data_IF_064997662413
#
_entry.id   IF_064997662413
#
_cell.length_a   1.000
_cell.length_b   1.000
_cell.length_c   1.000
_cell.angle_alpha   90.00
_cell.angle_beta   90.00
_cell.angle_gamma   90.00
#
_symmetry.space_group_name_H-M   'P 1'
#
loop_
_entity.id
_entity.type
_entity.pdbx_description
1 polymer ?
#
# COMPACT_ATOMS: atom_id res chain seq x y z
N UNK A 1 -22.12 11.36 -19.59
CA UNK A 1 -21.62 11.06 -18.45
C UNK A 1 -20.67 9.69 -18.13
N UNK A 2 -19.81 10.26 -17.21
CA UNK A 2 -18.57 8.94 -18.28
C UNK A 2 -18.06 8.02 -16.82
N UNK A 3 -17.98 6.97 -16.87
CA UNK A 3 -17.81 6.33 -15.88
C UNK A 3 -16.21 5.71 -16.68
N UNK A 4 -15.14 6.19 -15.41
CA UNK A 4 -14.35 5.78 -15.54
C UNK A 4 -13.43 4.18 -15.15
N UNK A 5 -12.55 4.01 -16.08
CA UNK A 5 -12.02 2.51 -16.74
C UNK A 5 -10.42 2.73 -16.58
N UNK A 6 -9.27 2.34 -15.86
CA UNK A 6 -8.02 2.98 -16.35
C UNK A 6 -7.00 2.24 -15.07
N UNK A 7 -5.83 1.94 -16.06
CA UNK A 7 -4.58 1.17 -15.42
C UNK A 7 -3.92 1.92 -14.94
N UNK A 8 -3.10 1.42 -14.20
CA UNK A 8 -1.69 2.21 -13.94
C UNK A 8 -0.65 1.24 -13.80
N UNK A 9 0.19 1.79 -14.61
CA UNK A 9 1.64 0.41 -14.74
C UNK A 9 2.89 1.53 -13.84
N UNK A 10 3.43 0.42 -12.83
CA UNK A 10 4.67 0.79 -12.20
C UNK A 10 5.79 -0.46 -12.50
N UNK A 11 7.03 -0.04 -13.40
CA UNK A 11 8.19 -0.85 -14.12
C UNK A 11 9.19 -0.59 -13.32
N UNK A 12 10.27 -1.58 -13.07
CA UNK A 12 11.56 -2.04 -12.42
C UNK A 12 12.46 -3.36 -12.47
N UNK A 13 13.74 -3.55 -12.64
CA UNK A 13 14.68 -4.37 -12.43
C UNK A 13 14.44 -5.33 -11.84
N UNK A 14 14.32 -6.71 -11.66
CA UNK A 14 14.26 -8.00 -10.92
C UNK A 14 15.70 -8.28 -10.67
N UNK A 15 15.94 -8.35 -9.17
CA UNK A 15 17.29 -9.65 -8.93
C UNK A 15 16.70 -10.98 -7.95
N UNK A 16 17.45 -11.69 -8.45
CA UNK A 16 16.87 -13.05 -7.62
C UNK A 16 17.23 -13.08 -5.69
N UNK A 17 16.37 -14.44 -5.57
CA UNK A 17 17.12 -15.05 -4.38
C UNK A 17 16.27 -14.15 -2.71
N UNK A 18 15.86 -15.27 -1.87
CA UNK A 18 16.28 -16.31 -1.22
C UNK A 18 15.39 -17.28 -0.65
N UNK A 19 16.17 -18.39 0.13
CA UNK A 19 15.08 -19.46 0.59
C UNK A 19 14.99 -19.60 1.61
N UNK A 20 13.43 -20.05 2.01
CA UNK A 20 12.47 -20.19 3.00
C UNK A 20 13.13 -21.24 4.31
N UNK A 21 13.32 -20.76 5.80
CA UNK A 21 13.39 -21.88 6.83
C UNK A 21 12.52 -22.88 6.59
N UNK A 22 13.21 -24.03 6.67
CA UNK A 22 12.16 -25.34 7.57
C UNK A 22 11.51 -25.08 8.97
N UNK A 23 10.26 -25.49 9.02
CA UNK A 23 9.49 -25.28 9.78
C UNK A 23 7.59 -26.63 8.87
N UNK A 24 7.59 -27.06 10.71
CA UNK A 24 6.20 -28.16 10.42
C UNK A 24 5.02 -27.19 9.84
N UNK A 25 5.30 -25.90 10.36
CA UNK A 25 4.26 -24.77 9.71
C UNK A 25 4.69 -24.47 8.18
N UNK A 26 3.16 -24.42 7.76
CA UNK A 26 3.55 -23.39 6.19
C UNK A 26 3.88 -22.28 6.63
N UNK A 27 3.91 -21.07 4.78
CA UNK A 27 4.22 -20.00 5.63
C UNK A 27 3.14 -19.51 6.42
N UNK A 28 3.65 -18.22 6.56
CA UNK A 28 2.25 -16.75 7.35
C UNK A 28 1.49 -16.70 6.85
N UNK A 29 1.54 -16.08 5.49
CA UNK A 29 0.59 -16.21 4.73
C UNK A 29 0.20 -17.00 3.78
N UNK A 30 -0.92 -17.76 4.26
CA UNK A 30 -1.73 -18.34 3.62
C UNK A 30 -1.72 -18.71 2.34
N UNK A 31 -1.08 -19.96 1.88
CA UNK A 31 -1.08 -20.66 -0.15
C UNK A 31 -2.90 -20.08 -0.41
N UNK A 32 -2.43 -19.15 -1.62
CA UNK A 32 -3.74 -18.82 -2.46
C UNK A 32 -4.51 -17.76 -2.23
N UNK A 33 -4.60 -17.06 -0.59
CA UNK A 33 -5.09 -16.19 -0.09
C UNK A 33 -4.31 -15.14 0.16
N UNK A 34 -4.52 -13.56 -0.91
CA UNK A 34 -3.84 -12.94 -1.41
C UNK A 34 -3.56 -11.54 -0.50
N UNK A 35 -4.27 -11.65 0.88
CA UNK A 35 -3.19 -10.46 1.82
C UNK A 35 -3.55 -11.11 2.89
N UNK A 36 -2.96 -10.21 3.84
CA UNK A 36 -2.67 -10.27 5.76
C UNK A 36 -2.84 -8.68 6.29
N UNK A 37 -3.37 -8.31 7.55
CA UNK A 37 -3.05 -7.48 7.98
C UNK A 37 -2.06 -7.38 8.81
N UNK A 38 -1.04 -6.91 8.32
CA UNK A 38 0.36 -6.59 9.70
C UNK A 38 0.76 -5.40 9.45
N UNK A 39 1.76 -4.74 10.63
CA UNK A 39 2.55 -3.82 10.86
C UNK A 39 3.59 -3.80 9.96
N UNK A 40 3.48 -2.76 9.18
CA UNK A 40 5.03 -2.75 8.24
C UNK A 40 6.02 -1.74 8.49
N UNK A 41 6.73 -1.87 9.17
CA UNK A 41 8.46 -0.41 8.97
C UNK A 41 8.73 -0.39 8.02
N UNK A 42 8.40 0.33 6.88
CA UNK A 42 8.96 1.06 5.44
C UNK A 42 10.27 2.02 5.96
N UNK A 43 10.69 2.51 6.55
CA UNK A 43 11.48 3.61 7.49
C UNK A 43 13.32 3.55 7.03
N UNK A 44 13.44 2.50 6.43
CA UNK A 44 14.54 2.18 6.31
C UNK A 44 14.77 1.37 4.95
N UNK A 45 14.12 2.30 3.77
CA UNK A 45 14.46 1.25 2.61
C UNK A 45 14.94 2.30 1.48
N UNK A 46 15.69 3.15 1.56
CA UNK A 46 17.01 3.29 1.59
C UNK A 46 17.05 4.88 0.91
N UNK A 47 17.85 5.98 0.43
CA UNK A 47 17.58 7.15 0.43
C UNK A 47 16.53 7.63 -0.34
N UNK A 48 15.86 7.10 -1.19
CA UNK A 48 15.26 7.76 -1.87
C UNK A 48 13.85 7.76 -1.99
N UNK A 49 13.83 6.67 -0.74
CA UNK A 49 12.54 6.53 0.10
C UNK A 49 11.92 7.34 1.27
N UNK A 50 10.82 7.41 1.79
CA UNK A 50 10.19 8.38 2.77
C UNK A 50 10.75 7.89 3.97
N UNK A 51 11.20 8.31 4.91
CA UNK A 51 11.94 7.80 6.03
C UNK A 51 11.32 7.67 7.35
N UNK A 52 9.79 7.97 7.22
CA UNK A 52 8.70 8.31 8.19
C UNK A 52 7.64 7.42 7.92
N UNK A 53 8.09 6.56 6.66
CA UNK A 53 6.76 5.33 6.10
C UNK A 53 6.84 4.34 7.46
N UNK A 54 6.08 4.45 8.14
CA UNK A 54 5.76 2.99 9.27
C UNK A 54 4.39 3.23 9.00
N UNK A 55 3.60 2.67 8.73
CA UNK A 55 2.43 1.52 8.94
C UNK A 55 1.61 0.64 9.66
N UNK A 56 1.35 1.38 11.15
CA UNK A 56 0.76 0.57 12.05
C UNK A 56 -0.47 -0.57 11.62
N UNK A 57 -1.12 -0.45 11.02
CA UNK A 57 -2.43 -1.07 10.16
C UNK A 57 -2.12 -0.72 8.59
N UNK A 58 -1.16 -2.23 8.36
CA UNK A 58 -0.95 -2.20 6.77
C UNK A 58 -2.12 -3.54 6.27
N UNK A 59 -2.18 -3.65 5.11
CA UNK A 59 -3.42 -4.61 4.51
C UNK A 59 -1.76 -4.99 3.48
N UNK A 60 -1.11 -6.04 3.66
CA UNK A 60 -0.26 -6.36 2.78
C UNK A 60 -0.82 -7.91 1.89
N UNK A 61 -0.70 -7.36 0.40
CA UNK A 61 -1.22 -7.84 -0.71
C UNK A 61 0.08 -8.70 -1.37
N UNK A 62 -0.30 -10.04 -1.48
CA UNK A 62 0.84 -10.47 -2.63
C UNK A 62 0.06 -10.25 -4.28
N UNK A 63 1.04 -10.02 -5.39
CA UNK A 63 0.69 -9.68 -6.29
C UNK A 63 0.98 -10.65 -7.65
N UNK A 64 2.07 -11.15 -6.93
CA UNK A 64 3.19 -12.54 -7.79
C UNK A 64 3.79 -13.39 -6.61
N UNK A 65 4.45 -14.03 -7.18
CA UNK A 65 5.21 -15.12 -5.98
C UNK A 65 6.35 -14.59 -5.34
N UNK A 66 6.99 -13.36 -5.97
CA UNK A 66 7.55 -12.29 -5.02
C UNK A 66 7.35 -11.04 -5.04
N UNK A 67 6.54 -10.37 -5.15
CA UNK A 67 5.78 -9.39 -5.26
C UNK A 67 4.68 -8.48 -4.53
N UNK A 68 5.14 -7.79 -3.44
CA UNK A 68 4.36 -7.17 -2.60
C UNK A 68 3.65 -6.06 -2.46
N UNK A 69 2.72 -5.44 -1.70
CA UNK A 69 2.35 -4.30 -2.27
C UNK A 69 1.79 -4.03 -0.34
N UNK A 70 2.16 -2.79 0.24
CA UNK A 70 1.60 -2.69 1.58
C UNK A 70 0.61 -1.30 1.45
N UNK A 71 -0.65 -1.72 1.30
CA UNK A 71 -1.70 -0.12 1.75
C UNK A 71 -1.84 0.47 3.20
N UNK A 72 -2.18 1.58 3.53
CA UNK A 72 -1.80 1.80 4.76
C UNK A 72 -3.55 2.18 4.51
N UNK A 73 -4.14 1.78 5.77
CA UNK A 73 -5.33 1.49 5.69
C UNK A 73 -6.15 2.73 6.28
N UNK A 74 -5.30 3.29 7.39
CA UNK A 74 -5.55 5.15 8.04
C UNK A 74 -5.36 5.96 7.03
N UNK A 75 -4.27 6.37 6.09
CA UNK A 75 -4.29 6.80 5.03
C UNK A 75 -4.46 6.88 3.65
N UNK A 76 -5.08 5.83 3.88
CA UNK A 76 -6.08 5.25 2.30
C UNK A 76 -5.06 5.26 1.10
N UNK A 77 -4.05 4.66 1.44
CA UNK A 77 -2.61 5.17 0.45
C UNK A 77 -1.67 3.63 -0.23
N UNK A 78 -1.06 3.45 -1.17
CA UNK A 78 0.12 2.30 -1.70
C UNK A 78 0.65 3.03 -1.13
N UNK A 79 1.61 1.92 0.44
CA UNK A 79 2.24 3.17 1.04
C UNK A 79 4.11 2.44 0.74
N UNK A 80 3.76 1.03 0.18
CA UNK A 80 5.29 0.20 -0.35
C UNK A 80 4.71 -0.74 -1.29
N UNK A 81 5.56 -0.77 -2.25
CA UNK A 81 6.14 -2.03 -2.97
C UNK A 81 7.07 -2.56 -3.30
N UNK A 82 7.08 -3.61 -2.85
CA UNK A 82 8.66 -4.25 -3.52
C UNK A 82 8.69 -5.40 -3.83
N UNK A 83 9.84 -6.03 -4.32
CA UNK A 83 9.94 -7.36 -4.70
C UNK A 83 11.25 -8.01 -3.67
N UNK A 84 11.23 -9.74 -3.63
CA UNK A 84 11.67 -10.44 -2.42
C UNK A 84 10.79 -11.36 -1.75
N UNK A 85 11.29 -11.24 -0.38
CA UNK A 85 10.63 -12.29 -0.15
C UNK A 85 9.35 -10.97 0.68
N UNK A 86 8.63 -11.85 1.70
CA UNK A 86 7.60 -11.21 2.42
C UNK A 86 7.76 -10.14 2.87
N UNK A 87 8.22 -10.38 4.74
CA UNK A 87 8.24 -9.68 5.78
C UNK A 87 9.00 -10.16 6.47
N UNK A 88 10.12 -9.69 7.26
CA UNK A 88 10.60 -10.49 8.39
C UNK A 88 9.78 -10.70 9.42
N UNK A 89 10.15 -11.52 9.84
CA UNK A 89 9.15 -11.94 10.96
C UNK A 89 9.97 -11.80 12.75
N UNK A 90 9.26 -10.31 12.66
CA UNK A 90 9.58 -9.63 13.97
C UNK A 90 8.07 -9.47 14.85
N UNK A 91 6.86 -9.58 14.33
CA UNK A 91 5.93 -9.71 14.67
C UNK A 91 5.60 -10.79 16.12
N UNK A 92 4.76 -10.53 17.03
CA UNK A 92 4.46 -11.54 18.11
C UNK A 92 3.78 -12.79 17.30
N UNK A 93 2.97 -12.36 16.49
CA UNK A 93 2.09 -13.54 15.57
C UNK A 93 3.26 -14.30 14.71
N UNK A 94 3.77 -13.65 13.89
CA UNK A 94 4.73 -14.40 13.04
C UNK A 94 5.79 -15.03 13.60
N UNK A 95 6.39 -14.65 14.83
CA UNK A 95 8.10 -14.97 16.05
C UNK A 95 7.00 -15.93 16.49
N UNK A 96 5.59 -16.54 16.89
CA UNK A 96 4.69 -17.48 17.81
C UNK A 96 4.68 -18.42 16.59
N UNK A 97 3.93 -17.90 15.34
CA UNK A 97 3.60 -18.93 14.90
C UNK A 97 4.25 -20.29 14.25
N UNK A 98 5.74 -20.73 14.13
CA UNK A 98 6.87 -21.36 14.08
C UNK A 98 6.60 -22.14 15.34
N UNK A 99 6.59 -21.64 16.27
CA UNK A 99 6.59 -22.41 17.95
C UNK A 99 5.50 -22.62 18.62
N UNK A 100 4.61 -23.95 18.14
CA UNK A 100 3.36 -24.43 18.97
C UNK A 100 3.78 -24.51 20.21
N UNK A 101 2.54 -24.21 21.13
CA UNK A 101 2.81 -23.94 22.80
C UNK A 101 3.74 -23.02 22.96
N UNK A 102 4.46 -22.10 22.48
CA UNK A 102 5.44 -21.24 22.78
C UNK A 102 5.43 -20.03 22.32
N UNK A 103 5.12 -19.21 23.51
CA UNK A 103 4.57 -17.48 23.17
C UNK A 103 5.69 -16.92 23.45
N UNK A 104 5.89 -16.03 22.43
CA UNK A 104 7.25 -14.46 22.82
C UNK A 104 7.22 -14.18 23.87
N UNK A 105 7.99 -13.90 24.45
CA UNK A 105 7.78 -12.58 25.41
C UNK A 105 7.28 -11.62 25.02
N UNK A 106 6.70 -10.58 25.58
CA UNK A 106 6.37 -9.23 25.57
C UNK A 106 7.44 -8.18 25.30
N UNK A 107 7.13 -7.27 24.56
CA UNK A 107 8.15 -6.34 24.05
C UNK A 107 8.74 -6.01 22.39
N UNK A 108 8.23 -5.60 21.69
CA UNK A 108 8.23 -5.55 20.77
C UNK A 108 9.67 -4.41 19.98
N UNK A 109 10.83 -4.92 19.86
CA UNK A 109 11.86 -3.95 19.73
C UNK A 109 12.26 -3.74 18.70
N UNK A 110 11.19 -4.71 17.57
CA UNK A 110 11.49 -4.06 16.34
C UNK A 110 10.22 -4.77 15.16
N UNK A 111 9.51 -4.08 14.27
CA UNK A 111 8.66 -3.99 13.59
C UNK A 111 8.79 -5.48 12.21
N UNK A 112 7.84 -5.64 11.23
CA UNK A 112 8.08 -6.23 10.14
C UNK A 112 8.62 -5.40 9.12
N UNK A 113 9.70 -5.47 8.36
CA UNK A 113 10.33 -4.77 7.46
C UNK A 113 10.26 -5.27 6.12
N UNK A 114 9.87 -4.83 5.07
CA UNK A 114 10.08 -5.36 3.76
C UNK A 114 11.44 -6.39 3.58
N UNK A 115 11.22 -7.62 3.03
CA UNK A 115 12.80 -8.60 2.23
C UNK A 115 13.13 -8.30 0.46
N UNK A 116 13.36 -7.42 0.90
CA UNK A 116 14.24 -7.22 -1.00
C UNK A 116 13.93 -6.05 -1.12
N UNK A 117 13.51 -5.65 -2.42
CA UNK A 117 13.93 -4.15 -2.77
C UNK A 117 12.72 -3.18 -3.34
N UNK A 118 12.49 -2.56 -3.00
CA UNK A 118 11.77 -1.75 -2.75
C UNK A 118 11.17 -0.70 -4.34
N UNK A 119 10.15 -0.77 -4.91
CA UNK A 119 9.66 -0.75 -5.92
C UNK A 119 9.14 1.35 -6.24
N UNK A 120 7.96 1.13 -5.23
CA UNK A 120 7.34 2.45 -4.75
C UNK A 120 7.22 2.67 -3.57
N UNK A 121 7.14 3.86 -2.80
CA UNK A 121 6.46 4.60 -1.32
C UNK A 121 6.31 5.50 -1.53
N UNK A 122 5.23 5.95 -0.69
CA UNK A 122 4.62 7.06 -0.76
C UNK A 122 4.80 7.52 0.95
N UNK A 123 4.97 8.90 1.16
CA UNK A 123 5.37 9.40 2.31
C UNK A 123 3.79 9.09 3.11
N UNK A 124 3.50 10.17 4.54
CA UNK A 124 2.79 10.07 5.42
C UNK A 124 1.54 11.51 4.53
N UNK A 125 0.62 11.00 3.68
CA UNK A 125 -0.24 11.79 3.23
C UNK A 125 -1.63 11.03 2.80
N UNK A 126 -2.71 11.61 2.63
CA UNK A 126 -3.62 10.70 1.81
C UNK A 126 -3.56 10.08 0.81
N UNK A 127 -3.43 8.98 0.44
CA UNK A 127 -3.95 8.41 -1.30
C UNK A 127 -4.65 8.96 -2.45
N UNK A 128 -6.14 9.27 -1.36
CA UNK A 128 -6.98 9.70 -2.32
C UNK A 128 -7.53 11.03 -1.85
N UNK A 129 -7.92 12.09 -2.53
CA UNK A 129 -7.62 13.34 -2.04
C UNK A 129 -8.82 14.44 -3.18
N UNK A 130 -9.32 15.09 -2.46
CA UNK A 130 -10.32 16.16 -3.66
C UNK A 130 -9.49 17.07 -3.95
N UNK A 131 -9.61 17.68 -5.21
CA UNK A 131 -9.01 19.19 -5.48
C UNK A 131 -7.80 18.29 -6.42
N UNK A 132 -7.19 19.47 -7.53
CA UNK A 132 -5.85 18.66 -8.49
C UNK A 132 -4.76 18.79 -7.80
N UNK A 133 -4.67 19.81 -6.79
CA UNK A 133 -3.44 19.46 -6.13
C UNK A 133 -3.31 19.06 -5.10
N UNK A 134 -2.57 17.96 -4.92
CA UNK A 134 -2.05 17.15 -3.18
C UNK A 134 -1.73 17.54 -2.40
N UNK A 135 -1.97 17.74 -1.53
CA UNK A 135 -1.37 17.94 0.06
C UNK A 135 -0.29 16.46 0.74
N UNK A 136 1.12 16.90 0.70
CA UNK A 136 1.76 15.79 1.14
C UNK A 136 1.97 15.98 1.94
N UNK A 137 1.27 16.15 3.33
CA UNK A 137 1.24 16.14 4.56
C UNK A 137 0.28 15.08 5.56
N UNK A 138 0.93 14.60 6.68
CA UNK A 138 -0.52 14.35 7.31
C UNK A 138 -0.98 14.85 8.51
N UNK A 139 -2.35 15.05 8.07
CA UNK A 139 -3.22 16.02 8.42
C UNK A 139 -4.13 15.41 9.75
N UNK A 140 -3.68 14.40 10.43
CA UNK A 140 -3.76 13.25 11.53
C UNK A 140 -2.90 14.27 12.60
N UNK A 141 -3.06 14.40 13.78
CA UNK A 141 -2.86 14.74 14.63
C UNK A 141 -1.43 13.56 14.79
N UNK A 142 -0.27 14.39 16.08
CA UNK A 142 0.84 13.99 16.30
C UNK A 142 0.05 12.94 17.52
N UNK A 143 1.10 11.59 18.04
CA UNK A 143 0.77 11.40 19.55
C UNK A 143 0.85 12.34 20.30
N UNK A 144 1.00 11.65 21.84
CA UNK A 144 1.31 12.32 23.08
C UNK A 144 2.60 13.27 22.64
N UNK A 145 3.59 12.13 22.00
CA UNK A 145 5.05 11.99 21.79
C UNK A 145 5.20 12.98 20.73
N UNK A 146 5.30 13.98 20.67
CA UNK A 146 5.87 14.88 18.90
C UNK A 146 6.32 14.03 18.02
N UNK A 147 6.92 12.63 18.30
CA UNK A 147 8.22 12.16 17.16
C UNK A 147 7.18 10.95 17.27
N UNK A 148 5.98 10.84 17.75
CA UNK A 148 5.18 9.61 17.18
C UNK A 148 4.30 10.45 15.70
N UNK A 149 4.19 9.15 14.90
CA UNK A 149 3.39 9.26 13.61
C UNK A 149 1.95 9.90 14.09
N UNK A 150 1.13 10.20 13.22
CA UNK A 150 -0.05 9.90 13.44
C UNK A 150 -0.55 8.70 13.08
N UNK A 151 -1.73 8.35 14.48
CA UNK A 151 -2.54 7.43 14.32
C UNK A 151 -3.94 7.38 13.90
N UNK A 152 -4.75 6.38 13.66
CA UNK A 152 -5.98 6.24 13.47
C UNK A 152 -6.56 6.59 12.25
N UNK A 153 -7.48 6.51 11.65
CA UNK A 153 -8.45 6.87 10.40
C UNK A 153 -8.19 8.38 9.80
N UNK A 154 -7.79 9.12 8.88
CA UNK A 154 -8.52 10.26 8.57
C UNK A 154 -9.50 10.86 9.30
N UNK A 155 -9.10 12.36 9.49
CA UNK A 155 -10.56 13.15 9.56
C UNK A 155 -11.46 12.92 8.76
N UNK A 156 -12.81 13.48 9.38
CA UNK A 156 -14.21 13.25 8.52
C UNK A 156 -14.33 14.35 7.49
N UNK A 157 -14.98 13.99 6.63
CA UNK A 157 -14.61 14.64 5.14
C UNK A 157 -13.35 14.29 4.00
N UNK A 158 -12.21 13.56 5.04
CA UNK A 158 -11.55 12.71 4.19
C UNK A 158 -12.11 11.82 3.40
N UNK A 159 -10.85 10.94 2.82
CA UNK A 159 -11.63 9.33 2.16
C UNK A 159 -11.39 8.58 3.44
N UNK A 160 -11.88 7.49 3.48
CA UNK A 160 -12.19 6.10 4.12
C UNK A 160 -11.71 4.95 3.57
N UNK A 161 -11.15 3.95 4.15
CA UNK A 161 -11.07 2.70 4.02
C UNK A 161 -12.44 2.11 3.83
N UNK A 162 -12.58 1.33 3.22
CA UNK A 162 -14.43 1.03 3.65
C UNK A 162 -14.00 -0.89 3.73
N UNK A 163 -13.12 -1.46 2.93
CA UNK A 163 -13.20 -2.91 2.69
C UNK A 163 -11.91 -3.56 2.01
N UNK A 164 -11.51 -4.75 2.34
CA UNK A 164 -10.57 -5.57 1.20
C UNK A 164 -11.49 -7.09 1.21
N UNK A 165 -11.85 -7.22 0.04
CA UNK A 165 -12.38 -8.29 -0.62
C UNK A 165 -11.31 -9.39 -1.25
N UNK A 166 -11.05 -10.88 -0.91
CA UNK A 166 -10.86 -11.46 -1.84
C UNK A 166 -11.30 -12.28 -2.33
N UNK A 167 -11.34 -12.13 -4.11
CA UNK A 167 -11.53 -12.35 -5.29
C UNK A 167 -10.67 -13.16 -5.85
N UNK A 168 -10.80 -14.57 -5.49
CA UNK A 168 -9.91 -15.62 -5.86
C UNK A 168 -8.60 -15.39 -4.79
N UNK A 169 -7.91 -15.09 -6.07
CA UNK A 169 -6.21 -15.08 -5.43
C UNK A 169 -6.16 -13.67 -5.64
N UNK A 170 -7.03 -12.54 -6.02
CA UNK A 170 -6.81 -11.42 -5.90
C UNK A 170 -7.52 -10.72 -4.85
N UNK A 171 -6.90 -9.04 -4.74
CA UNK A 171 -7.62 -8.49 -3.57
C UNK A 171 -8.48 -7.09 -4.17
N UNK A 172 -9.69 -6.79 -3.86
CA UNK A 172 -10.51 -5.67 -4.27
C UNK A 172 -10.37 -5.06 -3.47
N UNK A 173 -10.23 -3.68 -2.85
CA UNK A 173 -10.00 -2.73 -1.96
C UNK A 173 -11.02 -1.45 -2.49
N UNK A 174 -12.04 -0.83 -1.34
CA UNK A 174 -12.80 0.03 -1.61
C UNK A 174 -12.49 1.19 -0.49
N UNK A 175 -12.15 2.23 -1.25
CA UNK A 175 -12.29 3.33 -0.46
C UNK A 175 -13.48 4.36 -0.76
N UNK A 176 -13.99 5.23 -0.04
CA UNK A 176 -15.11 6.24 -0.07
C UNK A 176 -14.45 7.60 0.70
N UNK A 177 -14.89 8.78 -0.54
CA UNK A 177 -14.88 10.18 0.25
C UNK A 177 -16.22 10.32 -0.64
N UNK A 178 -16.73 11.29 0.64
CA UNK A 178 -18.09 11.81 0.31
C UNK A 178 -18.81 10.57 0.43
N UNK A 179 -19.56 10.42 -0.95
CA UNK A 179 -20.48 9.26 -1.73
C UNK A 179 -19.86 8.93 -3.08
N UNK A 180 -18.67 9.42 -3.13
CA UNK A 180 -17.49 8.95 -4.53
C UNK A 180 -17.01 7.28 -3.76
N UNK A 181 -17.19 6.52 -4.55
CA UNK A 181 -16.62 5.11 -4.37
C UNK A 181 -15.39 4.91 -5.19
N UNK A 182 -14.08 4.73 -4.37
CA UNK A 182 -12.91 4.43 -5.36
C UNK A 182 -12.81 2.86 -5.19
N UNK A 183 -13.01 1.90 -6.27
CA UNK A 183 -11.91 0.38 -6.09
C UNK A 183 -11.10 0.42 -7.08
N UNK A 184 -10.41 -0.75 -5.93
CA UNK A 184 -9.07 -0.94 -6.43
C UNK A 184 -8.77 -1.90 -6.64
N UNK A 185 -8.42 -2.90 -7.94
CA UNK A 185 -7.90 -4.42 -8.10
C UNK A 185 -6.22 -3.89 -8.36
N UNK A 186 -5.08 -4.33 -7.48
CA UNK A 186 -3.77 -4.64 -7.23
C UNK A 186 -3.57 -6.11 -8.29
N UNK A 187 -2.61 -5.67 -9.37
CA UNK A 187 -1.83 -7.12 -9.77
C UNK A 187 -0.45 -7.05 -10.06
N UNK A 188 0.06 -8.05 -10.15
CA UNK A 188 1.70 -7.88 -11.16
C UNK A 188 1.19 -8.13 -12.80
N UNK A 189 1.73 -7.48 -13.85
CA UNK A 189 1.79 -8.45 -15.22
C UNK A 189 2.98 -8.91 -15.17
N UNK A 190 4.18 -8.47 -14.47
CA UNK A 190 4.99 -9.59 -14.98
C UNK A 190 5.79 -9.22 -13.36
N UNK A 191 6.99 -9.89 -13.52
CA UNK A 191 8.09 -9.31 -12.03
C UNK A 191 8.78 -8.61 -12.19
N UNK A 192 8.46 -7.38 -13.07
CA UNK A 192 9.28 -5.98 -13.38
C UNK A 192 8.15 -4.80 -13.12
N UNK A 193 7.03 -5.28 -13.19
CA UNK A 193 5.44 -4.14 -13.69
C UNK A 193 4.65 -4.49 -12.52
N UNK A 194 3.83 -3.86 -12.10
CA UNK A 194 2.58 -3.99 -10.76
C UNK A 194 1.85 -2.68 -11.84
N UNK A 195 0.63 -3.29 -11.64
CA UNK A 195 -0.88 -2.81 -12.32
C UNK A 195 -1.63 -2.36 -11.17
N UNK A 196 -2.20 -1.21 -11.22
CA UNK A 196 -3.41 -0.82 -10.53
C UNK A 196 -4.78 -0.07 -11.30
N UNK A 197 -5.92 -1.42 -10.89
CA UNK A 197 -7.11 -1.00 -11.94
C UNK A 197 -8.11 -0.26 -10.63
N UNK A 198 -8.11 0.46 -11.49
CA UNK A 198 -9.60 2.09 -10.42
C UNK A 198 -10.63 1.93 -10.86
N UNK A 199 -11.59 1.95 -10.21
CA UNK A 199 -12.86 2.13 -11.10
C UNK A 199 -13.72 3.18 -10.07
N UNK A 200 -13.58 3.97 -10.38
CA UNK A 200 -13.93 5.45 -9.70
C UNK A 200 -15.55 5.70 -9.93
N UNK A 201 -16.79 5.89 -9.03
CA UNK A 201 -17.91 6.35 -9.03
C UNK A 201 -17.93 7.77 -9.72
N UNK A 202 -19.03 7.93 -10.60
CA UNK A 202 -19.19 9.59 -11.17
C UNK A 202 -19.54 10.55 -9.35
N UNK A 203 -18.68 11.70 -9.65
CA UNK A 203 -18.71 12.54 -8.87
C UNK A 203 -18.70 13.70 -9.44
N UNK A 204 -18.96 14.91 -8.65
CA UNK A 204 -19.39 16.01 -9.30
C UNK A 204 -17.95 16.75 -9.74
N UNK A 205 -18.11 18.25 -10.47
CA UNK A 205 -17.02 19.09 -10.76
C UNK A 205 -15.84 19.03 -10.00
N UNK A 206 -15.67 18.92 -8.66
CA UNK A 206 -14.67 19.16 -7.41
C UNK A 206 -13.26 17.77 -7.94
N UNK A 207 -12.58 17.97 -9.20
CA UNK A 207 -11.46 16.73 -9.14
C UNK A 207 -11.13 16.30 -8.33
N UNK A 208 -11.04 14.61 -8.49
CA UNK A 208 -10.31 13.40 -7.57
C UNK A 208 -8.76 13.46 -7.82
N UNK A 209 -7.80 13.70 -6.54
CA UNK A 209 -6.39 13.14 -6.58
C UNK A 209 -6.33 11.84 -6.47
N UNK A 210 -5.87 11.11 -7.23
CA UNK A 210 -5.47 9.52 -6.80
C UNK A 210 -3.79 9.78 -6.43
N UNK A 211 -3.11 9.57 -5.49
CA UNK A 211 -1.42 9.03 -5.53
C UNK A 211 -1.08 7.77 -5.77
N UNK A 212 -0.15 7.93 -6.68
CA UNK A 212 0.06 6.65 -7.28
C UNK A 212 1.35 5.92 -6.66
N UNK A 213 2.70 7.01 -6.16
CA UNK A 213 3.39 7.09 -5.40
C UNK A 213 4.93 7.14 -6.31
N UNK A 214 5.93 6.90 -5.71
CA UNK A 214 7.38 7.61 -6.03
C UNK A 214 7.67 6.43 -7.59
N UNK A 215 8.55 6.89 -8.39
CA UNK A 215 9.36 5.91 -9.82
C UNK A 215 8.20 6.08 -11.05
N UNK A 216 9.36 5.53 -11.79
CA UNK A 216 7.99 5.43 -12.92
C UNK A 216 6.85 4.95 -13.43
N UNK A 217 5.88 5.78 -13.41
CA UNK A 217 4.71 5.17 -13.11
C UNK A 217 4.20 5.95 -15.11
N UNK A 218 3.24 5.37 -15.76
CA UNK A 218 2.53 4.82 -16.77
C UNK A 218 0.55 4.88 -16.87
N UNK A 219 0.30 5.86 -16.92
CA UNK A 219 -1.37 5.55 -17.27
C UNK A 219 -1.43 4.80 -18.79
N UNK A 220 -2.10 4.07 -18.77
CA UNK A 220 -3.21 2.93 -19.38
C UNK A 220 -4.66 3.11 -19.29
N UNK A 221 -5.33 3.58 -20.68
CA UNK A 221 -6.50 3.76 -21.02
C UNK A 221 -6.80 4.82 -20.22
N UNK A 222 -6.38 5.65 -19.81
CA UNK A 222 -6.95 7.04 -18.83
C UNK A 222 -8.41 7.76 -19.34
N UNK A 223 -9.49 7.98 -18.15
CA UNK A 223 -10.42 8.61 -18.17
C UNK A 223 -10.44 10.40 -19.65
N UNK A 224 -10.95 10.66 -19.87
CA UNK A 224 -10.78 12.11 -21.03
C UNK A 224 -10.49 12.81 -19.88
N UNK A 225 -9.49 13.41 -20.12
CA UNK A 225 -9.28 14.61 -19.28
C UNK A 225 -8.61 14.31 -17.81
N UNK A 226 -8.16 13.24 -17.64
CA UNK A 226 -6.78 12.87 -17.03
C UNK A 226 -5.53 12.58 -17.45
N UNK A 227 -4.43 13.16 -16.32
CA UNK A 227 -3.78 13.23 -16.51
C UNK A 227 -2.56 12.73 -15.11
N UNK A 228 -1.67 12.41 -15.30
CA UNK A 228 -0.39 12.32 -14.42
C UNK A 228 0.49 13.53 -14.41
N UNK A 229 0.63 13.79 -13.20
CA UNK A 229 1.43 15.10 -12.49
C UNK A 229 2.44 14.62 -11.75
N UNK A 230 3.99 14.94 -11.51
CA UNK A 230 4.76 14.67 -10.45
C UNK A 230 4.89 15.97 -10.12
N UNK A 231 4.86 15.89 -8.49
CA UNK A 231 5.59 16.83 -7.88
C UNK A 231 6.33 16.54 -6.84
N UNK A 232 7.78 16.90 -6.33
CA UNK A 232 8.50 16.11 -5.75
C UNK A 232 9.16 15.11 -5.79
N UNK A 233 9.44 14.34 -7.26
CA UNK A 233 9.02 12.84 -7.14
C UNK A 233 7.87 12.05 -7.12
N UNK A 234 6.49 12.47 -6.63
CA UNK A 234 5.75 11.72 -6.36
C UNK A 234 4.64 11.73 -7.48
N UNK A 235 4.21 10.55 -8.47
CA UNK A 235 3.44 10.82 -9.09
C UNK A 235 1.71 10.54 -8.28
N UNK A 236 1.42 11.17 -9.51
CA UNK A 236 -0.19 11.59 -9.05
C UNK A 236 -1.00 11.46 -10.26
N UNK A 237 -2.36 11.30 -10.29
CA UNK A 237 -3.43 11.06 -11.15
C UNK A 237 -4.47 11.93 -10.55
N UNK A 238 -4.92 12.94 -12.02
CA UNK A 238 -5.85 13.95 -11.41
C UNK A 238 -7.12 13.12 -12.09
N UNK A 239 -8.48 13.09 -11.90
CA UNK A 239 -9.36 12.73 -12.35
C UNK A 239 -10.53 13.98 -12.76
#
# INVERSE_FOLDING_TARGET
MTRHFFVVILSFLSSSFAGARESDFAHFLEPGFPFCEITVDARALGKEFPKDNLIPRGLVVRVAEDTYLAYDTDLCRLAVAWTGGFLTEESLATMSYHQAKKKKGGGQKKLPTPIGDPISASGLYPGVQFGMTPTFHDPRPAGKEPKEIGRGALPKGMVRWVSATAIGNQVKLHYEIDEVKIREVPSAIDDTAILRHFRVSEHPKSQLTIVIGTGHCQLLNPPSGSAIKQEGGISYLTL
#
